data_IF_550081180731
#
_entry.id   IF_550081180731
#
_cell.length_a   1.000
_cell.length_b   1.000
_cell.length_c   1.000
_cell.angle_alpha   90.00
_cell.angle_beta   90.00
_cell.angle_gamma   90.00
#
_symmetry.space_group_name_H-M   'P 1'
#
loop_
_entity.id
_entity.type
_entity.pdbx_description
1 polymer ?
#
# COMPACT_ATOMS: atom_id res chain seq x y z
N UNK A 1 11.02 -24.16 7.14
CA UNK A 1 11.06 -22.73 7.19
C UNK A 1 9.95 -22.40 6.27
N UNK A 2 8.55 -22.11 6.61
CA UNK A 2 7.79 -21.57 5.53
C UNK A 2 8.13 -20.39 4.68
N UNK A 3 8.72 -20.39 3.84
CA UNK A 3 9.04 -19.27 2.84
C UNK A 3 7.90 -18.40 2.78
N UNK A 4 7.69 -17.23 3.74
CA UNK A 4 6.39 -16.75 3.60
C UNK A 4 6.61 -15.48 2.30
N UNK A 5 6.88 -16.01 1.33
CA UNK A 5 7.39 -14.84 0.02
C UNK A 5 6.11 -13.91 -0.27
N UNK A 6 6.78 -12.19 0.21
CA UNK A 6 5.93 -11.15 -0.27
C UNK A 6 6.29 -10.90 -1.36
N UNK A 7 5.13 -10.20 -2.05
CA UNK A 7 5.49 -9.53 -3.34
C UNK A 7 4.58 -8.32 -3.25
N UNK A 8 5.07 -7.01 -4.17
CA UNK A 8 4.29 -5.80 -4.35
C UNK A 8 3.62 -5.88 -5.56
N UNK A 9 2.71 -5.97 -5.72
CA UNK A 9 2.34 -5.48 -7.32
C UNK A 9 1.21 -3.87 -7.41
N UNK A 10 1.65 -2.97 -7.93
CA UNK A 10 1.14 -1.58 -8.46
C UNK A 10 -0.06 -1.82 -9.43
N UNK A 11 -1.35 -1.04 -8.95
CA UNK A 11 -2.24 -1.58 -9.77
C UNK A 11 -2.46 -0.16 -10.41
N UNK A 12 -3.02 -0.07 -11.27
CA UNK A 12 -3.86 1.24 -11.96
C UNK A 12 -2.50 2.18 -12.45
N UNK A 13 -3.36 3.58 -13.00
CA UNK A 13 -2.54 4.56 -13.69
C UNK A 13 -1.76 5.31 -13.05
N UNK A 14 -0.57 5.39 -13.21
CA UNK A 14 0.98 5.73 -11.93
C UNK A 14 0.06 7.57 -11.99
N UNK A 15 0.44 8.18 -10.52
CA UNK A 15 0.55 9.60 -10.05
C UNK A 15 1.19 10.38 -11.17
N UNK A 16 1.66 11.67 -10.78
CA UNK A 16 2.70 12.63 -10.45
C UNK A 16 4.04 12.02 -10.00
N UNK A 17 4.86 11.88 -11.16
CA UNK A 17 6.31 11.92 -10.60
C UNK A 17 6.82 12.99 -9.19
N UNK A 18 6.84 12.17 -7.90
CA UNK A 18 7.16 12.88 -6.24
C UNK A 18 8.69 12.75 -6.32
N UNK A 19 9.15 13.26 -5.94
CA UNK A 19 10.84 13.08 -5.62
C UNK A 19 11.67 13.40 -6.83
N UNK A 20 11.44 13.32 -8.25
CA UNK A 20 11.89 12.77 -8.86
C UNK A 20 12.18 11.32 -9.02
N UNK A 21 10.93 10.60 -8.88
CA UNK A 21 10.88 9.23 -9.09
C UNK A 21 8.97 8.74 -9.25
N UNK A 22 8.98 7.46 -10.08
CA UNK A 22 8.13 6.83 -10.28
C UNK A 22 7.25 6.50 -9.28
N UNK A 23 6.23 5.81 -9.27
CA UNK A 23 5.72 4.90 -7.90
C UNK A 23 6.57 3.72 -8.05
N UNK A 24 7.15 2.87 -9.00
CA UNK A 24 7.68 1.93 -9.33
C UNK A 24 9.28 1.69 -8.33
N UNK A 25 9.66 3.21 -8.53
CA UNK A 25 10.90 3.28 -8.06
C UNK A 25 10.72 3.51 -6.78
N UNK A 26 9.94 4.54 -6.04
CA UNK A 26 9.35 4.25 -4.64
C UNK A 26 9.01 3.47 -4.20
N UNK A 27 8.37 1.99 -4.69
CA UNK A 27 8.08 1.26 -4.01
C UNK A 27 9.03 0.40 -3.93
N UNK A 28 9.81 0.09 -5.13
CA UNK A 28 11.47 -0.55 -4.52
C UNK A 28 12.34 -0.32 -3.69
N UNK A 29 12.01 1.14 -3.37
CA UNK A 29 12.67 1.61 -2.29
C UNK A 29 12.29 1.45 -0.90
N UNK A 30 10.68 1.29 -0.57
CA UNK A 30 10.14 1.21 0.11
C UNK A 30 10.29 -0.42 1.13
N UNK A 31 10.44 -1.11 0.04
CA UNK A 31 10.46 -2.73 -0.06
C UNK A 31 11.87 -2.91 -0.44
N UNK A 32 12.73 -3.39 0.45
CA UNK A 32 14.07 -3.46 -0.11
C UNK A 32 13.91 -5.14 0.39
N UNK A 33 14.37 -6.25 -1.20
CA UNK A 33 14.53 -7.69 -0.83
C UNK A 33 13.18 -8.38 -0.96
N UNK A 34 12.19 -7.57 -1.79
CA UNK A 34 10.98 -7.52 -2.13
C UNK A 34 10.69 -7.81 -3.58
N UNK A 35 9.81 -8.51 -4.56
CA UNK A 35 9.59 -8.92 -5.73
C UNK A 35 8.90 -7.27 -5.76
N UNK A 36 9.06 -6.23 -6.33
CA UNK A 36 8.16 -5.79 -6.56
C UNK A 36 8.07 -4.91 -8.41
N UNK A 37 7.29 -4.98 -8.77
CA UNK A 37 6.37 -4.60 -10.20
C UNK A 37 4.92 -4.24 -10.07
N UNK A 38 4.98 -4.02 -11.62
CA UNK A 38 3.87 -3.04 -12.15
C UNK A 38 2.41 -3.99 -12.62
N UNK A 39 1.20 -3.47 -13.34
CA UNK A 39 0.73 -5.03 -13.90
C UNK A 39 1.03 -5.99 -14.98
N UNK A 40 2.41 -4.94 -15.14
CA UNK A 40 2.96 -5.69 -16.76
C UNK A 40 3.39 -7.06 -16.37
N UNK A 41 4.35 -7.44 -14.53
CA UNK A 41 4.46 -8.54 -14.66
C UNK A 41 3.33 -9.71 -13.38
N UNK A 42 3.46 -10.85 -14.22
CA UNK A 42 2.58 -11.51 -13.27
C UNK A 42 2.71 -11.79 -11.77
N UNK A 43 1.89 -11.83 -11.24
CA UNK A 43 1.95 -12.48 -9.76
C UNK A 43 2.53 -13.77 -9.58
N UNK A 44 3.56 -13.71 -8.71
CA UNK A 44 4.00 -15.11 -8.48
C UNK A 44 2.84 -15.96 -7.71
N UNK A 45 3.00 -17.33 -8.14
CA UNK A 45 1.94 -18.43 -8.10
C UNK A 45 1.89 -19.21 -6.33
N UNK A 46 2.74 -18.14 -5.68
CA UNK A 46 2.68 -18.85 -4.36
C UNK A 46 2.87 -17.78 -3.04
N UNK A 47 2.61 -17.53 -2.12
CA UNK A 47 2.45 -16.82 -1.21
C UNK A 47 1.37 -15.73 -1.10
N UNK A 48 1.97 -14.07 -0.51
CA UNK A 48 1.66 -13.59 -0.53
C UNK A 48 1.66 -12.13 -1.50
N UNK A 49 0.05 -11.54 -1.62
CA UNK A 49 0.76 -10.38 -2.64
C UNK A 49 0.06 -8.78 -2.00
N UNK A 50 0.99 -7.93 -1.65
CA UNK A 50 0.49 -6.29 -1.91
C UNK A 50 -0.13 -5.76 -2.79
N UNK A 51 -1.13 -5.55 -3.15
CA UNK A 51 -1.80 -4.72 -4.03
C UNK A 51 -1.79 -3.57 -3.72
N UNK A 52 -1.09 -2.42 -4.19
CA UNK A 52 -0.63 -1.28 -4.06
C UNK A 52 -0.98 -0.24 -4.92
N UNK A 53 -1.98 0.50 -5.01
CA UNK A 53 -2.12 1.46 -6.28
C UNK A 53 -1.30 2.77 -6.39
N UNK A 54 -1.13 2.39 -7.73
CA UNK A 54 0.27 3.09 -8.76
C UNK A 54 0.25 4.88 -8.09
N UNK A 55 -1.43 5.48 -8.05
CA UNK A 55 -1.33 6.91 -7.51
C UNK A 55 -1.68 7.23 -6.25
N UNK A 56 -0.66 5.98 -5.08
CA UNK A 56 -0.97 6.39 -4.18
C UNK A 56 0.46 6.87 -3.61
N UNK A 57 0.79 7.61 -2.48
CA UNK A 57 2.45 7.78 -1.55
C UNK A 57 2.44 7.42 -0.54
N UNK A 58 2.90 6.50 0.24
CA UNK A 58 2.76 5.86 1.54
C UNK A 58 4.25 6.40 2.31
N UNK A 59 3.76 6.34 3.45
CA UNK A 59 5.30 7.33 4.39
C UNK A 59 6.14 5.47 4.36
N UNK A 60 7.47 5.49 4.66
CA UNK A 60 8.36 4.25 4.70
C UNK A 60 7.81 3.04 6.13
N UNK A 61 7.64 3.69 7.07
CA UNK A 61 7.19 3.22 7.87
C UNK A 61 6.12 2.53 8.47
N UNK A 62 4.91 2.32 7.04
CA UNK A 62 3.94 1.59 7.33
C UNK A 62 4.46 0.17 6.20
N UNK A 63 5.47 0.21 5.52
CA UNK A 63 6.26 -0.61 5.07
C UNK A 63 6.40 -2.34 6.09
N UNK A 64 6.65 -2.06 6.60
CA UNK A 64 7.37 -3.30 7.62
C UNK A 64 5.67 -4.18 7.89
N UNK A 65 4.88 -3.27 8.68
CA UNK A 65 2.95 -3.56 8.86
C UNK A 65 2.97 -4.63 7.72
N UNK A 66 2.86 -3.80 6.87
CA UNK A 66 2.08 -4.35 5.69
C UNK A 66 2.90 -5.40 5.35
N UNK A 67 4.52 -5.91 5.68
CA UNK A 67 5.08 -6.95 4.88
C UNK A 67 4.28 -8.05 5.98
N UNK A 68 4.09 -7.99 6.86
CA UNK A 68 3.60 -8.77 8.13
C UNK A 68 2.34 -8.97 8.37
N UNK A 69 1.04 -8.15 7.01
CA UNK A 69 -0.15 -8.25 7.56
C UNK A 69 -0.60 -9.33 6.79
N UNK A 70 -2.08 -9.93 6.76
CA UNK A 70 -2.62 -10.64 6.28
C UNK A 70 -4.01 -10.01 6.31
N UNK A 71 -5.00 -10.54 5.01
CA UNK A 71 -6.14 -10.36 4.74
C UNK A 71 -6.63 -8.42 4.98
N UNK A 72 -5.36 -8.17 5.20
CA UNK A 72 -5.59 -6.35 5.28
C UNK A 72 -5.76 -5.67 4.29
N UNK A 73 -6.85 -4.02 4.82
CA UNK A 73 -6.73 -3.28 3.30
C UNK A 73 -6.76 -2.10 3.91
N UNK A 74 -5.39 -1.48 3.60
CA UNK A 74 -5.02 0.02 4.33
C UNK A 74 -6.17 1.16 3.14
N UNK A 75 -6.68 1.82 4.04
CA UNK A 75 -7.32 3.31 3.46
C UNK A 75 -6.21 4.05 3.56
N UNK A 76 -6.71 5.13 2.38
CA UNK A 76 -5.82 6.20 2.19
C UNK A 76 -6.47 7.43 3.39
N UNK A 77 -5.55 8.07 3.54
CA UNK A 77 -5.24 9.39 4.54
C UNK A 77 -6.13 10.72 4.20
N UNK A 78 -5.94 11.14 2.78
CA UNK A 78 -6.65 12.12 2.13
C UNK A 78 -8.15 11.97 1.55
N UNK A 79 -8.32 10.67 1.54
CA UNK A 79 -9.84 9.95 0.52
C UNK A 79 -10.24 9.02 1.05
N UNK A 80 -11.44 8.60 1.26
CA UNK A 80 -12.36 7.54 1.42
C UNK A 80 -11.91 6.43 0.41
N UNK A 81 -10.56 5.79 0.22
CA UNK A 81 -10.49 5.33 -0.86
C UNK A 81 -9.45 4.13 -0.39
N UNK A 82 -9.29 3.17 -0.74
CA UNK A 82 -8.18 2.20 -0.27
C UNK A 82 -6.83 2.09 -0.92
N UNK A 83 -5.98 2.29 -0.25
CA UNK A 83 -4.40 2.73 -0.70
C UNK A 83 -3.46 1.41 -0.83
N UNK A 84 -3.93 0.17 -0.20
CA UNK A 84 -3.10 -0.78 -0.72
C UNK A 84 -4.05 -2.07 -0.11
N UNK A 85 -3.94 -3.27 -0.60
CA UNK A 85 -4.46 -4.56 0.32
C UNK A 85 -3.69 -5.77 0.37
N UNK A 86 -3.46 -6.74 1.39
CA UNK A 86 -2.50 -7.23 1.31
C UNK A 86 -3.26 -9.02 1.77
N UNK A 87 -3.25 -10.14 1.04
CA UNK A 87 -3.82 -11.01 1.09
C UNK A 87 -3.16 -12.02 0.16
N UNK A 88 -3.40 -13.28 0.63
CA UNK A 88 -2.88 -14.36 -0.22
C UNK A 88 -2.70 -14.58 -1.39
N UNK A 89 -2.14 -14.87 -1.92
CA UNK A 89 -1.84 -14.78 -4.23
C UNK A 89 -3.18 -15.21 -4.86
N UNK A 90 -3.50 -16.51 -3.76
CA UNK A 90 -5.70 -17.01 -4.86
C UNK A 90 -6.30 -15.96 -4.59
N UNK A 91 -6.23 -15.30 -4.02
CA UNK A 91 -7.25 -13.73 -3.45
C UNK A 91 -6.78 -12.97 -4.49
N UNK A 92 -5.70 -12.59 -5.21
CA UNK A 92 -4.86 -11.21 -5.67
C UNK A 92 -6.15 -10.68 -6.69
N UNK A 93 -6.48 -11.52 -7.53
CA UNK A 93 -7.35 -11.16 -9.03
C UNK A 93 -8.63 -10.61 -8.17
N UNK A 94 -8.94 -11.30 -7.19
CA UNK A 94 -10.59 -10.66 -6.75
C UNK A 94 -10.60 -9.37 -6.03
N UNK A 95 -9.72 -9.38 -5.13
CA UNK A 95 -8.70 -8.01 -4.71
C UNK A 95 -8.56 -6.97 -5.49
N UNK A 96 -7.58 -7.21 -6.82
CA UNK A 96 -7.45 -6.14 -7.66
C UNK A 96 -8.90 -5.27 -7.33
N UNK A 97 -9.70 -5.87 -7.59
CA UNK A 97 -11.05 -4.82 -8.44
C UNK A 97 -11.31 -4.17 -7.16
N UNK A 98 -11.00 -4.63 -5.86
CA UNK A 98 -11.70 -3.77 -4.57
C UNK A 98 -10.52 -2.80 -4.69
N UNK A 99 -9.40 -1.91 -4.97
CA UNK A 99 -8.77 -0.94 -4.91
C UNK A 99 -9.41 0.06 -5.69
N UNK A 100 -9.92 0.04 -6.22
CA UNK A 100 -10.83 1.15 -6.71
C UNK A 100 -12.24 1.04 -6.03
N UNK A 101 -12.36 0.88 -5.43
CA UNK A 101 -13.83 0.53 -4.48
C UNK A 101 -13.60 1.32 -3.14
N UNK A 102 -14.78 0.91 -2.62
CA UNK A 102 -14.80 1.77 -1.24
C UNK A 102 -14.28 0.53 0.13
N UNK A 103 -13.71 0.94 1.14
CA UNK A 103 -13.54 0.22 2.23
C UNK A 103 -14.44 -0.78 2.93
N UNK A 104 -15.84 -0.51 2.35
CA UNK A 104 -17.00 -1.11 3.24
C UNK A 104 -16.98 -2.43 2.12
N UNK A 105 -16.47 -2.28 1.24
CA UNK A 105 -16.28 -3.71 -0.27
C UNK A 105 -15.84 -4.40 0.02
N UNK A 106 -14.16 -4.02 0.66
CA UNK A 106 -13.35 -4.89 1.35
C UNK A 106 -13.77 -5.17 2.55
N UNK A 107 -14.50 -5.12 3.34
CA UNK A 107 -15.11 -5.72 4.86
C UNK A 107 -15.99 -6.50 4.72
N UNK A 108 -16.62 -6.89 3.34
CA UNK A 108 -17.63 -7.53 2.98
C UNK A 108 -16.91 -8.57 2.28
N UNK A 109 -15.81 -8.26 1.45
CA UNK A 109 -14.81 -9.34 1.30
C UNK A 109 -13.93 -9.90 2.55
N UNK A 110 -14.10 -9.90 4.10
CA UNK A 110 -13.38 -10.08 4.93
C UNK A 110 -11.98 -9.73 5.29
N UNK A 111 -11.59 -8.69 4.41
CA UNK A 111 -10.38 -7.89 4.99
C UNK A 111 -11.01 -7.03 6.29
N UNK A 112 -9.70 -7.08 6.77
CA UNK A 112 -9.20 -6.27 8.21
C UNK A 112 -8.81 -4.79 7.58
N UNK A 113 -9.89 -3.77 8.06
CA UNK A 113 -9.99 -2.59 7.28
C UNK A 113 -8.75 -1.83 8.54
N UNK A 114 -7.94 -1.09 7.93
CA UNK A 114 -7.13 0.00 8.91
C UNK A 114 -6.68 1.07 7.89
N UNK A 115 -6.46 2.19 8.94
CA UNK A 115 -6.18 3.55 8.21
C UNK A 115 -4.00 3.68 8.84
N UNK A 116 -3.47 4.24 7.94
CA UNK A 116 -2.04 4.39 8.54
C UNK A 116 -1.61 4.38 9.91
N UNK A 117 -2.75 5.69 10.60
CA UNK A 117 -2.72 5.49 12.15
C UNK A 117 -2.91 4.24 12.62
N UNK A 118 -3.56 3.16 12.41
CA UNK A 118 -3.84 2.12 13.61
C UNK A 118 -2.56 1.47 13.19
N UNK A 119 -2.35 1.08 11.75
CA UNK A 119 -1.05 -0.18 11.27
C UNK A 119 0.05 0.53 12.05
N UNK A 120 0.55 2.09 12.16
CA UNK A 120 1.64 2.27 12.63
C UNK A 120 1.84 2.15 14.06
N UNK A 121 0.25 1.58 14.71
CA UNK A 121 -0.09 2.35 16.13
C UNK A 121 1.47 1.74 16.58
N UNK A 122 2.00 1.10 16.45
CA UNK A 122 3.24 0.37 17.44
C UNK A 122 4.57 1.44 16.86
N UNK A 123 4.80 2.04 16.42
CA UNK A 123 5.86 3.13 15.93
C UNK A 123 5.38 4.73 16.59
N UNK A 124 4.10 4.95 16.85
CA UNK A 124 3.94 5.80 17.02
C UNK A 124 4.33 6.31 18.44
N UNK A 125 4.39 5.31 19.11
CA UNK A 125 5.41 5.37 20.51
C UNK A 125 6.81 6.12 20.44
N UNK A 126 7.32 6.05 19.22
CA UNK A 126 8.67 6.23 19.30
C UNK A 126 9.11 7.79 18.18
N UNK A 127 7.75 8.02 17.97
CA UNK A 127 7.52 9.43 16.55
C UNK A 127 8.18 10.85 17.20
N UNK A 128 9.72 11.06 17.21
CA UNK A 128 10.22 12.27 18.36
C UNK A 128 8.94 13.73 17.60
N UNK A 129 8.09 13.85 16.56
CA UNK A 129 7.08 15.21 15.83
C UNK A 129 5.96 14.72 15.79
N UNK A 130 5.38 13.85 16.08
CA UNK A 130 4.26 13.37 16.21
C UNK A 130 3.22 13.54 15.02
N UNK A 131 4.38 13.26 13.83
CA UNK A 131 3.49 13.21 12.53
C UNK A 131 2.54 11.87 12.47
N UNK A 132 1.47 11.80 12.07
CA UNK A 132 0.60 10.66 12.08
C UNK A 132 1.48 10.23 10.54
N UNK A 133 1.84 8.94 10.29
CA UNK A 133 2.29 7.98 9.01
C UNK A 133 0.94 7.86 8.04
N UNK A 134 1.22 8.71 6.90
CA UNK A 134 0.22 8.73 6.18
C UNK A 134 -0.02 7.72 4.87
N UNK A 135 -0.95 7.54 3.74
CA UNK A 135 -0.84 7.11 2.80
C UNK A 135 -1.77 7.81 2.00
N UNK A 136 -1.43 8.82 1.05
CA UNK A 136 -1.60 9.98 0.10
C UNK A 136 -2.18 9.28 -1.53
N UNK A 137 -3.56 9.81 -1.73
CA UNK A 137 -3.81 9.93 -3.18
C UNK A 137 -3.18 11.25 -3.48
N UNK A 138 -2.01 10.51 -5.05
CA UNK A 138 -1.70 11.98 -5.52
C UNK A 138 -2.57 13.12 -6.18
N UNK A 139 -3.72 12.21 -6.72
CA UNK A 139 -4.99 13.26 -7.69
C UNK A 139 -5.43 14.42 -6.96
N UNK A 140 -5.43 13.98 -5.15
CA UNK A 140 -6.13 14.28 -4.17
C UNK A 140 -5.82 15.69 -3.41
N UNK A 141 -4.15 15.63 -3.69
CA UNK A 141 -3.91 16.56 -2.98
C UNK A 141 -2.35 17.27 -4.23
N UNK A 142 -1.58 18.27 -3.85
CA UNK A 142 -0.88 18.85 -4.75
C UNK A 142 0.40 18.10 -4.56
N UNK A 143 1.25 18.09 -5.92
CA UNK A 143 2.97 17.45 -5.23
C UNK A 143 3.92 18.00 -4.83
N UNK A 144 3.66 19.04 -5.02
CA UNK A 144 4.54 20.03 -3.89
C UNK A 144 3.48 20.29 -1.98
N UNK A 145 2.52 19.81 -1.87
CA UNK A 145 2.24 19.26 -0.36
C UNK A 145 2.37 17.98 -0.20
N UNK A 146 2.45 17.23 -1.43
CA UNK A 146 3.19 15.48 -0.54
C UNK A 146 4.80 15.16 -0.64
N UNK A 147 5.32 16.75 -1.17
CA UNK A 147 6.86 17.05 -0.56
C UNK A 147 7.19 17.58 0.15
N UNK A 148 6.44 18.28 1.12
CA UNK A 148 6.75 19.13 2.04
C UNK A 148 6.74 17.47 3.27
N UNK A 149 5.82 16.66 3.26
CA UNK A 149 5.61 15.83 4.72
C UNK A 149 6.91 14.78 5.29
#
# INVERSE_FOLDING_TARGET
>A
MNDTSLSVRLIGVEGPCLFSRTALERARRMFPGVDVGDETRPIPGYGRVLLLRADNVLDDVLAKPLMTANDLALTSSNTPHVAAIVVDVARATECRVLLDGMPDDCARAGLAITTPRQLAGAYRAKLRNRVPPYALLTSATTPREIERV
#
